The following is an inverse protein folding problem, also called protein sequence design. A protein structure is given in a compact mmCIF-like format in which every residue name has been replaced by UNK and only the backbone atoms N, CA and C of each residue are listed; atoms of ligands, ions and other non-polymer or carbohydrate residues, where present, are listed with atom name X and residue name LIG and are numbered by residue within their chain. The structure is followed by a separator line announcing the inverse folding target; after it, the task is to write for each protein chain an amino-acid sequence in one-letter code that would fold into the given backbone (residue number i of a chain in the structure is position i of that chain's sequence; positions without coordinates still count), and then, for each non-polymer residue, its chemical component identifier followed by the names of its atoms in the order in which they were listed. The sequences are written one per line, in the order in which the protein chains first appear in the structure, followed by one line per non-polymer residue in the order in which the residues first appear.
data_IF_960014467288
#
_entry.id   IF_960014467288
#
_cell.length_a   1.000
_cell.length_b   1.000
_cell.length_c   1.000
_cell.angle_alpha   90.00
_cell.angle_beta   90.00
_cell.angle_gamma   90.00
#
_symmetry.space_group_name_H-M   'P 1'
#
loop_
_entity.id
_entity.type
_entity.pdbx_description
1 polymer ?
#
# COMPACT_ATOMS: atom_id res chain seq x y z
N UNK A 1 -13.89 -19.41 -6.82
CA UNK A 1 -12.59 -19.59 -5.52
C UNK A 1 -11.20 -18.42 -5.88
N UNK A 2 -10.84 -17.90 -4.79
CA UNK A 2 -9.74 -16.85 -5.12
C UNK A 2 -8.64 -17.49 -5.35
N UNK A 3 -8.06 -16.77 -6.57
CA UNK A 3 -6.58 -17.34 -6.76
C UNK A 3 -5.88 -17.27 -5.35
N UNK A 4 -4.94 -18.31 -5.34
CA UNK A 4 -3.50 -18.62 -4.44
C UNK A 4 -2.74 -17.01 -4.55
N UNK A 5 -3.04 -17.02 -5.19
CA UNK A 5 -1.99 -15.93 -5.89
C UNK A 5 -2.82 -14.28 -5.79
N UNK A 6 -2.42 -13.98 -4.65
CA UNK A 6 -3.06 -12.22 -4.41
C UNK A 6 -2.74 -10.92 -5.14
N UNK A 7 -1.52 -11.51 -6.18
CA UNK A 7 -1.00 -9.72 -6.03
C UNK A 7 -1.43 -9.12 -7.95
N UNK A 8 -2.81 -9.85 -8.19
CA UNK A 8 -3.74 -8.49 -9.02
C UNK A 8 -4.31 -8.18 -7.93
N UNK A 9 -4.38 -7.74 -6.31
CA UNK A 9 -4.75 -6.67 -5.83
C UNK A 9 -3.72 -5.45 -5.70
N UNK A 10 -2.84 -5.12 -6.28
CA UNK A 10 -1.55 -4.71 -6.58
C UNK A 10 -1.94 -3.87 -8.07
N UNK A 11 -2.63 -4.22 -8.81
CA UNK A 11 -2.54 -3.83 -9.57
C UNK A 11 -3.45 -2.71 -9.90
N UNK A 12 -3.25 -1.39 -11.28
CA UNK A 12 -4.26 -0.33 -10.92
C UNK A 12 -4.18 0.38 -9.86
N UNK A 13 -3.56 0.72 -9.30
CA UNK A 13 -3.14 1.31 -7.92
C UNK A 13 -3.08 2.91 -8.42
N UNK A 14 -3.93 3.83 -7.58
CA UNK A 14 -3.30 5.52 -7.93
C UNK A 14 -1.92 5.78 -7.72
N UNK A 15 -1.04 6.51 -8.62
CA UNK A 15 0.09 6.61 -9.05
C UNK A 15 0.81 7.11 -7.63
N UNK A 16 -0.09 7.83 -6.48
CA UNK A 16 0.22 8.46 -5.27
C UNK A 16 0.68 7.29 -4.44
N UNK A 17 -0.46 6.22 -4.34
CA UNK A 17 -0.75 5.06 -3.57
C UNK A 17 0.48 3.44 -3.74
N UNK A 18 1.11 3.64 -5.49
CA UNK A 18 1.99 3.28 -5.68
C UNK A 18 3.39 3.87 -4.67
N UNK A 19 3.56 5.13 -5.18
CA UNK A 19 4.83 5.83 -4.85
C UNK A 19 4.83 5.65 -3.44
N UNK A 20 4.11 5.31 -2.38
CA UNK A 20 4.10 5.20 -0.79
C UNK A 20 4.78 4.10 -0.71
N UNK A 21 3.97 3.13 -1.23
CA UNK A 21 4.59 1.12 -1.36
C UNK A 21 6.28 1.45 -1.93
N UNK A 22 6.22 2.38 -2.94
CA UNK A 22 7.99 2.06 -3.62
C UNK A 22 8.70 2.41 -2.05
N UNK A 23 8.21 3.63 -1.61
CA UNK A 23 9.00 4.61 -0.90
C UNK A 23 9.29 4.02 0.58
N UNK A 24 8.36 3.01 1.10
CA UNK A 24 8.43 2.05 2.16
C UNK A 24 9.68 1.30 2.20
N UNK A 25 9.17 0.70 0.98
CA UNK A 25 10.70 -0.86 0.06
C UNK A 25 11.61 0.22 0.20
N UNK A 26 11.46 1.13 -0.44
CA UNK A 26 13.27 1.56 -0.80
C UNK A 26 13.50 2.00 1.15
N UNK A 27 12.64 2.50 2.06
CA UNK A 27 13.07 2.85 3.30
C UNK A 27 13.33 1.77 3.85
N UNK A 28 12.47 0.68 3.68
CA UNK A 28 13.18 -0.73 4.39
C UNK A 28 14.42 -1.29 4.25
N UNK A 29 14.80 -1.16 2.90
CA UNK A 29 15.64 -1.70 2.11
C UNK A 29 16.99 -1.27 2.60
N UNK A 30 17.03 0.34 2.72
CA UNK A 30 18.10 1.48 3.27
C UNK A 30 18.21 1.54 4.69
N UNK A 31 17.64 0.77 5.24
CA UNK A 31 17.53 1.29 7.15
C UNK A 31 17.25 2.83 7.63
N UNK A 32 15.97 3.43 6.63
CA UNK A 32 16.16 4.65 7.15
C UNK A 32 15.54 5.23 8.30
N UNK A 33 15.91 6.22 9.00
CA UNK A 33 15.70 6.69 10.50
C UNK A 33 13.74 7.23 10.94
N UNK A 34 13.84 7.12 9.61
CA UNK A 34 12.31 7.93 9.35
C UNK A 34 11.03 6.89 8.71
N UNK A 35 11.36 5.65 9.04
CA UNK A 35 10.28 4.43 9.07
C UNK A 35 9.49 4.40 9.37
N UNK A 36 8.66 5.01 10.98
CA UNK A 36 7.59 5.50 11.36
C UNK A 36 6.68 6.81 10.08
N UNK A 37 7.26 7.64 9.61
CA UNK A 37 6.83 8.35 8.34
C UNK A 37 6.47 7.45 7.50
N UNK A 38 6.89 6.55 6.90
CA UNK A 38 6.84 6.10 5.53
C UNK A 38 5.38 4.91 5.66
N UNK A 39 5.65 4.26 7.20
CA UNK A 39 4.50 3.61 7.92
C UNK A 39 2.70 4.71 7.67
N UNK A 40 2.97 5.73 8.31
CA UNK A 40 2.30 6.80 8.04
C UNK A 40 1.40 7.19 7.44
N UNK A 41 2.25 7.73 6.28
CA UNK A 41 2.23 8.08 4.59
C UNK A 41 1.39 6.99 3.87
N UNK A 42 2.30 5.36 4.42
CA UNK A 42 1.21 4.78 3.28
C UNK A 42 -0.15 4.71 4.40
N UNK A 43 -0.42 4.13 5.44
CA UNK A 43 -1.69 4.26 6.07
C UNK A 43 -2.42 5.23 5.39
N UNK A 44 -2.16 6.34 5.44
CA UNK A 44 -3.16 7.45 4.39
C UNK A 44 -3.54 7.19 3.17
N UNK A 45 -2.22 7.25 2.42
CA UNK A 45 -2.36 6.76 1.19
C UNK A 45 -3.58 5.35 0.88
N UNK A 46 -3.20 4.35 1.80
CA UNK A 46 -4.86 3.06 1.47
C UNK A 46 -6.04 3.94 1.85
N UNK A 47 -5.84 4.66 3.14
CA UNK A 47 -7.38 5.53 3.17
C UNK A 47 -7.91 6.06 2.73
N UNK A 48 -7.21 7.28 2.17
CA UNK A 48 -7.37 7.97 0.63
C UNK A 48 -7.99 7.48 -0.49
N UNK A 49 -7.15 6.10 -1.00
CA UNK A 49 -7.37 5.76 -2.00
C UNK A 49 -8.54 4.80 -1.95
N UNK A 50 -9.33 4.14 -0.59
CA UNK A 50 -10.47 3.20 -0.56
C UNK A 50 -11.44 4.42 -0.11
N UNK A 51 -11.49 5.13 0.89
CA UNK A 51 -12.71 6.43 0.85
C UNK A 51 -12.89 7.37 -0.63
N UNK A 52 -12.02 7.56 -1.26
CA UNK A 52 -12.50 8.42 -2.88
C UNK A 52 -13.01 7.29 -3.91
N UNK A 53 -13.27 5.96 -3.31
CA UNK A 53 -13.37 4.58 -4.66
C UNK A 53 -12.47 4.55 -5.46
N UNK A 54 -11.28 4.69 -5.33
CA UNK A 54 -10.23 4.55 -5.97
C UNK A 54 -9.64 3.40 -6.42
N UNK A 55 -9.67 2.28 -5.25
CA UNK A 55 -9.46 0.95 -4.70
C UNK A 55 -10.18 0.20 -4.58
N UNK A 56 -10.52 -0.70 -4.25
CA UNK A 56 -11.68 -1.41 -3.83
C UNK A 56 -11.42 -2.07 -2.10
N UNK A 57 -12.44 -2.59 -1.04
CA UNK A 57 -12.32 -2.42 -0.09
C UNK A 57 -11.37 -3.70 0.04
N UNK A 58 -11.27 -4.76 -0.81
CA UNK A 58 -10.21 -6.27 -1.05
C UNK A 58 -8.62 -5.79 -1.10
N UNK A 59 -8.42 -4.37 -2.03
CA UNK A 59 -7.11 -4.40 -2.19
C UNK A 59 -7.09 -3.72 -1.20
N UNK A 60 -7.42 -2.43 -0.47
CA UNK A 60 -7.08 -2.04 1.15
C UNK A 60 -6.94 -2.92 1.86
N UNK A 61 -7.59 -3.75 2.49
CA UNK A 61 -7.09 -4.68 3.01
C UNK A 61 -5.63 -5.63 3.24
N UNK A 62 -5.82 -6.15 1.54
CA UNK A 62 -4.78 -6.65 0.90
C UNK A 62 -3.53 -5.99 1.27
N UNK A 63 -3.21 -4.46 0.97
CA UNK A 63 -2.39 -3.91 0.85
C UNK A 63 -2.22 -3.54 2.54
N UNK A 64 -2.91 -3.43 3.09
CA UNK A 64 -2.93 -3.24 4.31
C UNK A 64 -1.59 -4.51 5.55
N UNK A 65 -2.73 -5.90 4.84
CA UNK A 65 -2.30 -7.28 5.67
C UNK A 65 -0.54 -7.23 5.10
N UNK A 66 0.05 -6.81 4.03
CA UNK A 66 1.13 -7.16 2.91
C UNK A 66 2.10 -6.28 3.30
N UNK A 67 2.08 -4.73 3.73
CA UNK A 67 2.92 -3.87 4.07
C UNK A 67 2.71 -3.03 5.27
N UNK A 68 1.59 -3.25 6.29
CA UNK A 68 1.55 -2.71 7.61
C UNK A 68 0.97 -3.87 8.54
#
# INVERSE_FOLDING_TARGET
MKPTDRSYLEVNLPPYLQHDIDALQQGLAQDVLYLDCLFDELYGSINSAEWDDEITHEQAAYLREKYL
#
